data_IF_187296653205
#
_entry.id   IF_187296653205
#
_cell.length_a   1.000
_cell.length_b   1.000
_cell.length_c   1.000
_cell.angle_alpha   90.00
_cell.angle_beta   90.00
_cell.angle_gamma   90.00
#
_symmetry.space_group_name_H-M   'P 1'
#
loop_
_entity.id
_entity.type
_entity.pdbx_description
1 polymer ?
#
# COMPACT_ATOMS: atom_id res chain seq x y z
N UNK A 1 2.25 -16.04 -17.38
CA UNK A 1 1.12 -17.35 -16.78
C UNK A 1 -0.01 -16.47 -16.45
N UNK A 2 -1.39 -16.44 -16.81
CA UNK A 2 -2.39 -15.97 -16.96
C UNK A 2 -3.41 -15.73 -15.64
N UNK A 3 -3.22 -14.37 -14.85
CA UNK A 3 -4.11 -14.38 -14.22
C UNK A 3 -5.13 -14.17 -13.69
N UNK A 4 -6.16 -13.69 -14.92
CA UNK A 4 -7.63 -14.03 -14.94
C UNK A 4 -7.72 -15.60 -14.60
N UNK A 5 -7.71 -16.53 -13.83
CA UNK A 5 -8.19 -17.18 -12.94
C UNK A 5 -8.24 -17.12 -11.49
N UNK A 6 -7.26 -15.77 -11.13
CA UNK A 6 -7.76 -15.74 -9.34
C UNK A 6 -8.47 -15.17 -8.89
N UNK A 7 -9.02 -13.87 -9.94
CA UNK A 7 -10.30 -13.23 -9.37
C UNK A 7 -11.46 -13.74 -9.70
N UNK A 8 -11.72 -14.64 -10.07
CA UNK A 8 -13.29 -15.42 -10.39
C UNK A 8 -13.75 -15.92 -8.97
N UNK A 9 -12.87 -16.40 -8.07
CA UNK A 9 -13.40 -17.28 -6.78
C UNK A 9 -13.95 -16.49 -5.85
N UNK A 10 -13.52 -15.20 -5.27
CA UNK A 10 -14.05 -14.14 -4.56
C UNK A 10 -15.67 -13.59 -5.40
N UNK A 11 -15.50 -13.64 -6.28
CA UNK A 11 -16.68 -12.80 -7.24
C UNK A 11 -17.85 -13.96 -7.08
N UNK A 12 -17.51 -15.24 -7.30
CA UNK A 12 -18.26 -16.43 -6.76
C UNK A 12 -18.65 -16.80 -5.50
N UNK A 13 -17.70 -15.94 -4.80
CA UNK A 13 -18.36 -16.62 -2.68
C UNK A 13 -19.25 -15.27 -2.95
N UNK A 14 -18.63 -13.99 -3.42
CA UNK A 14 -19.89 -12.71 -3.29
C UNK A 14 -21.40 -13.57 -3.22
N UNK A 15 -21.47 -13.94 -4.74
CA UNK A 15 -22.70 -13.63 -5.76
C UNK A 15 -23.30 -15.35 -4.90
N UNK A 16 -22.92 -16.14 -4.46
CA UNK A 16 -22.99 -17.44 -3.61
C UNK A 16 -23.87 -16.57 -2.13
N UNK A 17 -23.02 -15.43 -1.61
CA UNK A 17 -23.20 -14.98 -0.50
C UNK A 17 -24.80 -14.28 -0.49
N UNK A 18 -24.82 -13.24 -1.48
CA UNK A 18 -25.84 -12.38 -1.91
C UNK A 18 -26.91 -13.78 -2.20
N UNK A 19 -26.76 -14.54 -3.24
CA UNK A 19 -27.81 -15.36 -2.97
C UNK A 19 -28.30 -16.17 -2.15
N UNK A 20 -27.55 -16.86 -0.84
CA UNK A 20 -28.08 -16.87 0.56
C UNK A 20 -28.63 -16.03 1.00
N UNK A 21 -28.31 -14.95 1.12
CA UNK A 21 -28.67 -13.27 1.64
C UNK A 21 -30.33 -12.87 1.49
N UNK A 22 -30.33 -12.82 -0.21
CA UNK A 22 -31.81 -13.03 -0.51
C UNK A 22 -32.48 -14.20 -0.20
N UNK A 23 -32.35 -15.23 -0.13
CA UNK A 23 -33.01 -16.54 0.31
C UNK A 23 -33.58 -16.19 1.55
N UNK A 24 -32.20 -15.97 2.93
CA UNK A 24 -32.67 -15.67 4.03
C UNK A 24 -33.99 -14.30 4.04
N UNK A 25 -33.52 -13.52 3.45
CA UNK A 25 -34.62 -12.27 3.61
C UNK A 25 -36.09 -12.80 2.88
N UNK A 26 -36.29 -13.97 2.12
CA UNK A 26 -37.38 -14.25 1.92
C UNK A 26 -38.05 -15.04 2.19
N UNK A 27 -37.30 -15.91 3.59
CA UNK A 27 -37.87 -16.94 4.72
C UNK A 27 -38.64 -15.91 5.21
N UNK A 28 -38.39 -14.56 5.95
CA UNK A 28 -39.16 -13.71 6.51
C UNK A 28 -39.84 -13.91 7.89
N UNK A 29 -39.29 -12.27 8.55
CA UNK A 29 -40.57 -12.30 9.87
C UNK A 29 -40.77 -10.99 10.04
N UNK A 30 -42.06 -10.49 10.66
CA UNK A 30 -42.61 -9.15 10.48
C UNK A 30 -41.89 -8.23 11.74
N UNK A 31 -41.16 -7.39 11.53
CA UNK A 31 -41.04 -6.68 12.62
C UNK A 31 -40.62 -5.19 11.81
N UNK A 32 -41.36 -4.27 12.26
CA UNK A 32 -40.53 -2.44 11.86
C UNK A 32 -39.30 -2.42 12.42
N UNK A 33 -38.64 -2.73 11.81
CA UNK A 33 -36.90 -2.73 12.61
C UNK A 33 -36.62 -1.53 11.57
N UNK A 34 -36.04 -0.42 12.88
CA UNK A 34 -35.23 0.75 12.13
C UNK A 34 -33.72 0.15 12.05
N UNK A 35 -33.92 -0.10 10.41
CA UNK A 35 -32.36 -0.87 10.15
C UNK A 35 -31.30 0.36 9.51
N UNK A 36 -31.07 0.62 10.75
CA UNK A 36 -29.47 1.42 10.81
C UNK A 36 -28.21 0.54 10.95
N UNK A 37 -27.51 0.45 9.86
CA UNK A 37 -26.21 -0.13 10.07
C UNK A 37 -25.11 0.41 9.93
N UNK A 38 -24.18 0.90 10.89
CA UNK A 38 -23.21 1.20 10.98
C UNK A 38 -21.60 0.07 11.30
N UNK A 39 -21.04 0.07 10.34
CA UNK A 39 -19.58 -0.79 10.65
C UNK A 39 -18.74 0.06 9.92
N UNK A 40 -17.24 0.34 10.90
CA UNK A 40 -15.86 1.20 10.57
C UNK A 40 -15.25 0.10 10.88
N UNK A 41 -14.54 -0.09 9.61
CA UNK A 41 -12.72 -0.42 10.11
C UNK A 41 -11.70 0.37 10.40
N UNK A 42 -11.34 0.79 11.18
CA UNK A 42 -9.80 1.78 10.36
C UNK A 42 -8.46 1.42 11.51
N UNK A 43 -7.52 1.12 10.41
CA UNK A 43 -6.39 0.50 10.42
C UNK A 43 -5.26 1.51 9.84
N UNK A 44 -4.72 1.16 10.88
CA UNK A 44 -3.03 2.29 10.96
C UNK A 44 -2.01 1.81 11.31
N UNK A 45 -1.06 1.33 10.19
CA UNK A 45 0.05 0.76 10.04
C UNK A 45 1.34 1.71 10.02
N UNK A 46 2.11 1.98 11.44
CA UNK A 46 3.34 2.86 11.00
C UNK A 46 4.18 2.14 11.27
N UNK A 47 5.30 2.14 10.11
CA UNK A 47 6.57 1.20 10.29
C UNK A 47 7.63 2.10 9.70
N UNK A 48 9.09 2.00 9.93
CA UNK A 48 9.92 2.22 9.56
C UNK A 48 11.50 1.54 9.80
N UNK A 49 12.19 1.47 8.81
CA UNK A 49 13.41 0.97 8.71
C UNK A 49 14.96 1.38 8.29
N UNK A 50 15.48 1.68 8.51
CA UNK A 50 16.78 2.10 8.37
C UNK A 50 18.24 0.97 8.99
N UNK A 51 18.84 0.22 7.96
CA UNK A 51 19.92 -0.54 8.86
C UNK A 51 20.87 -0.92 8.13
N UNK A 52 22.19 -1.96 8.82
CA UNK A 52 23.69 -1.62 8.54
C UNK A 52 24.30 -3.00 8.29
N UNK A 53 25.61 -3.31 7.72
CA UNK A 53 26.84 -4.00 8.23
C UNK A 53 27.89 -4.03 6.72
N UNK A 54 29.16 -3.76 6.44
CA UNK A 54 29.82 -4.10 5.15
C UNK A 54 31.28 -3.90 5.37
N UNK A 55 32.70 -3.62 4.62
CA UNK A 55 34.05 -4.45 4.94
C UNK A 55 34.95 -3.96 4.49
N UNK A 56 35.85 -3.89 5.15
CA UNK A 56 37.74 -3.19 4.61
C UNK A 56 38.67 -4.05 4.21
N UNK A 57 39.63 -3.76 3.49
CA UNK A 57 40.89 -4.31 2.83
C UNK A 57 42.01 -3.60 3.24
N UNK A 58 43.10 -4.18 3.67
CA UNK A 58 44.85 -3.85 3.98
C UNK A 58 45.31 -4.50 3.52
N UNK A 59 46.73 -4.03 2.63
CA UNK A 59 47.55 -4.86 2.12
C UNK A 59 48.84 -4.36 2.09
N UNK A 60 49.94 -4.60 2.33
CA UNK A 60 51.40 -4.45 1.96
C UNK A 60 52.09 -2.81 2.15
N UNK A 61 51.52 -2.64 3.64
CA UNK A 61 51.45 -1.26 4.22
C UNK A 61 50.61 -0.40 3.62
N UNK A 62 50.13 -0.53 2.71
CA UNK A 62 48.53 0.40 2.72
C UNK A 62 47.26 0.21 3.56
N UNK A 63 46.04 0.88 3.53
CA UNK A 63 45.30 0.96 4.46
C UNK A 63 44.08 1.12 3.77
N UNK A 64 42.81 0.17 4.43
CA UNK A 64 41.37 0.52 3.86
C UNK A 64 40.29 0.65 4.92
N UNK A 65 39.11 1.08 4.69
CA UNK A 65 38.40 1.04 5.56
C UNK A 65 36.80 1.27 4.88
N UNK A 66 36.10 0.81 5.57
CA UNK A 66 34.58 0.56 4.96
C UNK A 66 33.12 0.58 6.21
N UNK A 67 32.05 0.96 5.17
CA UNK A 67 30.89 1.18 5.71
C UNK A 67 29.24 0.03 5.48
N UNK A 68 28.60 0.07 6.45
CA UNK A 68 27.51 -0.61 6.41
C UNK A 68 26.73 -1.79 5.26
N UNK A 69 25.19 -1.59 4.31
CA UNK A 69 23.70 -1.78 5.14
C UNK A 69 23.16 -2.11 4.09
N UNK A 70 21.75 -2.45 4.32
CA UNK A 70 20.53 -2.60 3.74
C UNK A 70 19.20 -2.60 4.63
N UNK A 71 17.87 -2.30 4.08
CA UNK A 71 16.72 -2.24 4.60
C UNK A 71 15.41 -2.07 3.84
N UNK A 72 14.56 -2.76 4.24
CA UNK A 72 13.14 -2.79 3.64
C UNK A 72 12.15 -3.06 4.66
N UNK A 73 10.73 -2.37 4.86
CA UNK A 73 9.46 -2.44 5.21
C UNK A 73 8.04 -3.39 3.87
N UNK A 74 7.10 -3.89 5.12
CA UNK A 74 6.06 -4.14 4.28
C UNK A 74 4.79 -4.16 5.00
N UNK A 75 3.73 -3.36 4.38
CA UNK A 75 2.58 -3.20 5.27
C UNK A 75 1.34 -3.40 4.14
N UNK A 76 0.41 -4.50 4.93
CA UNK A 76 -0.28 -4.86 4.27
C UNK A 76 -1.96 -4.81 4.86
N UNK A 77 -3.15 -3.77 4.46
CA UNK A 77 -4.00 -3.78 5.19
C UNK A 77 -5.22 -4.10 4.64
N UNK A 78 -6.09 -5.34 5.01
CA UNK A 78 -7.47 -6.11 4.22
C UNK A 78 -8.77 -5.50 5.12
N UNK A 79 -9.66 -4.77 4.43
CA UNK A 79 -10.62 -4.30 5.02
C UNK A 79 -11.93 -5.18 4.26
N UNK A 80 -12.79 -5.31 4.90
CA UNK A 80 -14.15 -6.20 4.45
C UNK A 80 -15.32 -5.70 5.47
N UNK A 81 -16.08 -4.75 4.70
CA UNK A 81 -17.28 -4.87 5.70
C UNK A 81 -18.40 -5.49 4.46
N UNK A 82 -19.16 -6.08 5.04
CA UNK A 82 -20.62 -6.65 4.46
C UNK A 82 -21.78 -6.37 5.32
N UNK A 83 -22.74 -5.37 5.12
CA UNK A 83 -23.76 -5.44 5.47
C UNK A 83 -25.14 -5.98 4.97
N UNK A 84 -25.77 -6.51 5.29
CA UNK A 84 -27.43 -6.96 4.48
C UNK A 84 -28.51 -6.38 5.31
N UNK A 85 -29.52 -6.05 4.76
CA UNK A 85 -30.79 -5.44 5.24
C UNK A 85 -31.59 -6.09 4.46
N UNK A 86 -32.53 -7.37 5.56
CA UNK A 86 -33.83 -7.90 4.74
C UNK A 86 -35.16 -6.69 5.41
N UNK A 87 -35.56 -6.04 4.40
CA UNK A 87 -36.90 -5.57 4.78
C UNK A 87 -37.97 -6.35 5.33
N UNK A 88 -39.27 -5.80 5.99
CA UNK A 88 -40.07 -6.80 6.24
C UNK A 88 -41.33 -6.18 5.03
N UNK A 89 -42.35 -6.77 5.02
CA UNK A 89 -43.24 -6.92 3.95
C UNK A 89 -44.00 -5.08 4.10
N UNK A 90 -43.96 -4.76 4.69
CA UNK A 90 -44.24 -3.41 5.11
C UNK A 90 -42.56 -2.66 5.43
N UNK A 91 -41.84 -1.74 5.30
CA UNK A 91 -40.80 -0.98 5.85
C UNK A 91 -40.99 -0.08 5.30
N UNK A 92 -41.82 0.77 6.68
CA UNK A 92 -42.08 2.28 6.87
C UNK A 92 -41.30 3.00 7.97
N UNK A 93 -40.33 2.09 7.77
CA UNK A 93 -38.60 2.72 8.15
C UNK A 93 -37.50 3.11 7.18
N UNK A 94 -36.98 4.52 7.46
CA UNK A 94 -35.35 4.68 7.00
C UNK A 94 -34.71 3.72 6.91
N UNK A 95 -34.18 3.19 5.82
CA UNK A 95 -32.85 2.26 6.19
C UNK A 95 -31.94 3.09 5.56
N UNK A 96 -30.72 3.06 6.73
CA UNK A 96 -29.33 3.63 6.70
C UNK A 96 -28.69 2.82 6.80
N UNK A 97 -27.31 2.51 5.81
CA UNK A 97 -26.27 1.96 5.56
C UNK A 97 -24.80 2.44 5.54
N UNK A 98 -24.31 2.58 6.77
CA UNK A 98 -23.43 3.47 6.66
C UNK A 98 -21.77 2.05 6.64
N UNK A 99 -21.10 1.86 5.57
CA UNK A 99 -19.68 1.18 5.49
C UNK A 99 -18.67 2.28 4.89
N UNK A 100 -17.98 1.79 6.38
CA UNK A 100 -16.54 2.62 6.18
C UNK A 100 -15.42 1.68 6.53
N UNK A 101 -14.31 1.98 5.41
CA UNK A 101 -13.00 1.38 5.67
C UNK A 101 -12.02 2.34 5.55
N UNK A 102 -11.32 2.68 6.71
CA UNK A 102 -10.07 3.61 6.61
C UNK A 102 -8.43 3.18 7.00
N UNK A 103 -8.02 3.23 6.04
CA UNK A 103 -6.60 2.44 6.06
C UNK A 103 -5.25 3.65 5.81
N UNK A 104 -4.47 3.57 7.02
CA UNK A 104 -3.41 4.91 7.30
C UNK A 104 -2.22 3.84 7.00
N UNK A 105 -1.26 3.69 5.97
CA UNK A 105 -0.14 3.26 6.11
C UNK A 105 1.10 4.24 6.20
N UNK A 106 1.81 4.38 7.04
CA UNK A 106 3.09 5.22 6.95
C UNK A 106 4.39 4.54 7.27
N UNK A 107 5.07 4.80 5.81
CA UNK A 107 6.15 3.90 5.95
C UNK A 107 7.42 4.64 5.65
N UNK A 108 8.76 4.76 6.63
CA UNK A 108 9.66 5.32 6.27
C UNK A 108 11.12 4.34 6.18
N UNK A 109 11.51 3.67 5.16
CA UNK A 109 12.23 2.97 4.69
C UNK A 109 13.73 3.81 4.21
N UNK A 110 15.10 3.18 4.78
CA UNK A 110 15.90 4.28 4.59
C UNK A 110 17.43 4.06 4.69
N UNK A 111 18.42 3.58 3.93
CA UNK A 111 19.91 3.15 4.43
C UNK A 111 20.15 2.74 3.53
N UNK A 112 21.47 2.65 2.90
CA UNK A 112 22.40 1.70 2.02
C UNK A 112 23.72 1.83 2.46
N UNK A 113 24.83 0.80 2.60
CA UNK A 113 26.29 1.22 3.07
C UNK A 113 27.25 -0.19 2.52
N UNK A 114 28.73 -0.29 2.06
CA UNK A 114 29.74 -0.57 1.74
C UNK A 114 31.17 -0.38 1.63
N UNK A 115 32.39 -1.29 0.54
CA UNK A 115 33.51 -1.51 0.58
C UNK A 115 34.41 -0.68 0.09
N UNK A 116 35.90 -1.22 0.77
CA UNK A 116 37.10 -0.49 0.53
C UNK A 116 38.36 -1.42 -0.21
N UNK A 117 39.67 -0.83 -0.17
CA UNK A 117 41.16 -1.44 -0.39
C UNK A 117 41.89 -0.14 -0.81
N UNK A 118 43.24 -0.96 0.15
CA UNK A 118 44.12 0.39 0.43
C UNK A 118 45.63 -0.76 0.17
N UNK A 119 46.75 -0.41 -0.88
CA UNK A 119 47.65 -1.34 -1.02
C UNK A 119 48.99 -0.15 -0.78
N UNK A 120 50.14 -0.98 -1.22
CA UNK A 120 51.81 -0.45 -1.22
C UNK A 120 51.74 1.02 -0.90
N UNK A 121 51.47 1.09 0.34
CA UNK A 121 51.31 2.11 0.75
C UNK A 121 50.04 3.73 0.79
N UNK A 122 49.63 3.27 0.13
CA UNK A 122 48.44 3.71 -0.23
C UNK A 122 46.72 3.77 0.66
N UNK A 123 46.22 4.42 0.53
CA UNK A 123 44.64 4.49 1.67
C UNK A 123 43.44 4.93 0.92
N UNK A 124 42.05 4.20 0.96
CA UNK A 124 41.23 4.49 0.51
C UNK A 124 39.88 4.13 1.69
N UNK A 125 38.95 4.87 1.20
CA UNK A 125 37.68 4.33 2.36
C UNK A 125 36.00 4.33 1.44
N UNK A 126 34.92 3.93 1.91
CA UNK A 126 34.27 3.24 0.91
C UNK A 126 32.72 3.43 0.93
N UNK A 127 31.72 3.39 0.46
CA UNK A 127 30.23 3.54 0.22
C UNK A 127 29.25 2.69 -0.73
N UNK A 128 28.10 2.70 -0.48
CA UNK A 128 27.13 2.28 0.11
C UNK A 128 25.53 1.59 -0.18
N UNK A 129 25.55 0.29 -0.29
CA UNK A 129 24.41 -0.75 -0.36
C UNK A 129 23.30 -0.73 0.77
N UNK A 130 21.85 -1.05 0.39
CA UNK A 130 20.36 -1.04 -0.43
C UNK A 130 19.14 -0.85 0.52
N UNK A 131 17.77 0.20 -0.07
CA UNK A 131 16.37 0.41 0.14
C UNK A 131 15.14 0.30 -0.11
N UNK A 132 13.86 0.03 0.36
CA UNK A 132 12.83 -0.21 -0.25
C UNK A 132 11.35 -0.67 0.43
N UNK A 133 10.37 0.01 0.40
CA UNK A 133 9.18 0.50 1.09
C UNK A 133 7.93 -0.51 -0.02
N UNK A 134 7.06 -1.09 0.77
CA UNK A 134 5.87 -2.00 -0.21
C UNK A 134 4.65 -1.51 1.18
N UNK A 135 3.81 -1.19 0.60
CA UNK A 135 2.31 -0.91 1.21
C UNK A 135 1.22 -1.21 0.00
N UNK A 136 0.30 -2.32 0.81
CA UNK A 136 -0.86 -3.25 0.15
C UNK A 136 -2.02 -2.52 0.98
N UNK A 137 -2.93 -1.65 0.18
CA UNK A 137 -4.59 -1.80 1.27
C UNK A 137 -5.26 -2.18 0.03
N UNK A 138 -6.11 -3.28 0.69
CA UNK A 138 -7.61 -4.05 0.08
C UNK A 138 -8.63 -3.53 0.90
N UNK A 139 -9.62 -2.90 0.24
CA UNK A 139 -10.94 -2.47 0.80
C UNK A 139 -11.82 -2.68 0.42
N UNK A 140 -13.18 -3.27 0.94
CA UNK A 140 -13.92 -3.89 0.19
C UNK A 140 -15.72 -3.43 1.36
N UNK A 141 -16.34 -2.75 0.80
CA UNK A 141 -17.72 -2.43 1.41
C UNK A 141 -18.68 -3.09 0.21
N UNK A 142 -19.61 -3.84 0.84
CA UNK A 142 -21.01 -4.51 -0.01
C UNK A 142 -22.02 -4.44 0.69
N UNK A 143 -22.88 -3.70 0.81
CA UNK A 143 -23.83 -3.28 1.29
C UNK A 143 -25.29 -3.70 0.17
N UNK A 144 -26.18 -4.64 0.82
CA UNK A 144 -27.01 -5.14 0.20
C UNK A 144 -28.37 -4.63 1.27
N UNK A 145 -29.68 -4.19 0.28
CA UNK A 145 -30.86 -3.89 1.00
C UNK A 145 -31.79 -5.00 -0.22
N UNK A 146 -32.33 -5.49 0.38
CA UNK A 146 -33.43 -6.58 -0.33
C UNK A 146 -35.03 -6.48 0.63
N UNK A 147 -35.87 -5.43 0.51
CA UNK A 147 -37.31 -5.04 0.65
C UNK A 147 -38.12 -5.07 -0.23
N UNK A 148 -39.34 -5.75 0.08
CA UNK A 148 -40.23 -6.36 -1.09
C UNK A 148 -40.68 -5.31 -1.54
N UNK A 149 -41.19 -4.03 -0.43
CA UNK A 149 -41.85 -2.86 -0.50
C UNK A 149 -41.45 -1.57 0.41
N UNK A 150 -40.45 -0.95 -0.17
CA UNK A 150 -39.97 0.11 0.59
C UNK A 150 -40.82 1.50 0.10
N UNK A 151 -41.56 2.15 1.29
CA UNK A 151 -42.15 3.34 0.76
C UNK A 151 -41.53 4.76 1.22
N UNK A 152 -40.02 4.13 2.34
CA UNK A 152 -39.56 5.25 2.85
C UNK A 152 -37.98 5.86 2.06
N UNK A 153 -37.06 6.44 2.07
CA UNK A 153 -36.23 6.74 1.57
C UNK A 153 -34.88 5.58 2.47
N UNK A 154 -33.97 5.42 1.10
CA UNK A 154 -33.33 4.35 1.49
C UNK A 154 -32.13 5.06 1.06
N UNK A 155 -30.85 5.31 2.02
CA UNK A 155 -29.72 5.90 2.21
C UNK A 155 -28.65 4.38 1.91
N UNK A 156 -27.60 4.15 1.60
CA UNK A 156 -26.26 3.95 1.43
C UNK A 156 -25.20 4.48 1.02
N UNK A 157 -24.58 4.79 2.24
CA UNK A 157 -23.11 5.52 2.15
C UNK A 157 -22.26 4.27 2.54
N UNK A 158 -21.46 4.57 1.63
CA UNK A 158 -20.17 3.25 1.42
C UNK A 158 -18.76 3.85 1.35
N UNK A 159 -17.73 4.18 2.15
CA UNK A 159 -16.37 5.03 1.91
C UNK A 159 -15.15 3.67 2.58
N UNK A 160 -14.16 3.99 1.34
CA UNK A 160 -13.00 3.37 1.42
C UNK A 160 -12.06 4.77 1.36
N UNK A 161 -11.60 5.34 2.45
CA UNK A 161 -10.33 5.76 2.38
C UNK A 161 -9.10 4.99 2.47
N UNK A 162 -7.87 5.51 1.68
CA UNK A 162 -6.61 4.77 2.00
C UNK A 162 -5.25 5.85 1.51
N UNK A 163 -4.92 6.11 2.76
CA UNK A 163 -4.10 6.81 2.99
C UNK A 163 -2.87 6.53 3.25
N UNK A 164 -2.06 6.86 1.77
CA UNK A 164 -0.47 5.56 2.24
C UNK A 164 0.52 6.74 2.01
N UNK A 165 1.63 7.26 2.94
CA UNK A 165 2.37 8.22 3.02
C UNK A 165 4.26 7.23 3.08
N UNK A 166 4.89 7.11 2.32
CA UNK A 166 5.89 6.49 1.63
C UNK A 166 7.29 7.09 1.29
N UNK A 167 8.25 6.95 2.35
CA UNK A 167 9.30 7.88 2.53
C UNK A 167 10.58 6.61 2.20
N UNK A 168 11.21 6.40 1.00
CA UNK A 168 12.50 5.73 0.53
C UNK A 168 13.79 6.41 0.31
N UNK A 169 14.78 6.42 0.90
CA UNK A 169 16.31 6.74 0.58
C UNK A 169 17.40 6.59 0.51
N UNK A 170 18.06 6.11 -0.23
CA UNK A 170 19.65 5.18 -0.27
C UNK A 170 20.89 6.35 -0.95
N UNK A 171 22.31 5.31 -1.02
CA UNK A 171 23.71 5.65 -1.31
C UNK A 171 24.53 4.58 -1.42
N UNK A 172 24.53 3.48 -2.81
CA UNK A 172 25.74 2.97 -3.12
C UNK A 172 26.86 2.93 -3.85
N UNK A 173 28.11 2.54 -3.50
CA UNK A 173 29.18 2.02 -4.67
C UNK A 173 30.66 2.71 -3.62
N UNK A 174 31.95 2.13 -4.67
CA UNK A 174 33.21 1.95 -3.83
C UNK A 174 34.51 2.67 -4.18
N UNK A 175 36.06 2.25 -3.49
CA UNK A 175 36.99 2.79 -3.45
C UNK A 175 38.00 1.76 -3.50
N UNK A 176 39.45 2.37 -4.12
CA UNK A 176 40.57 1.76 -4.05
C UNK A 176 42.11 2.71 -4.44
N UNK A 177 43.09 2.58 -3.59
CA UNK A 177 44.18 3.12 -3.52
C UNK A 177 45.33 2.61 -3.50
N UNK A 178 47.10 2.94 -4.52
CA UNK A 178 48.33 1.99 -4.23
C UNK A 178 49.33 2.76 -4.41
N UNK A 179 50.19 2.35 -4.05
CA UNK A 179 51.49 3.35 -3.79
C UNK A 179 51.93 4.34 -2.48
N UNK A 180 52.99 4.89 -2.35
CA UNK A 180 53.17 5.73 -1.47
C UNK A 180 52.68 7.15 -1.59
N UNK A 181 51.53 7.29 -0.91
CA UNK A 181 51.15 8.84 -1.03
C UNK A 181 49.77 8.80 -1.97
N UNK A 182 49.26 7.90 -2.38
CA UNK A 182 47.86 7.62 -3.05
C UNK A 182 46.90 7.64 -2.05
N UNK A 183 45.44 8.38 -2.45
CA UNK A 183 44.27 8.57 -1.64
C UNK A 183 42.82 8.79 -2.50
N UNK A 184 42.08 7.78 -1.87
CA UNK A 184 40.76 7.82 -2.44
C UNK A 184 39.22 7.59 -1.59
N UNK A 185 38.30 8.11 -2.58
CA UNK A 185 37.47 7.60 -1.40
C UNK A 185 35.72 8.28 -2.05
N UNK A 186 34.89 6.66 -1.97
CA UNK A 186 34.22 5.89 -3.01
C UNK A 186 32.80 6.65 -3.58
N UNK A 187 31.52 5.95 -3.70
CA UNK A 187 30.52 5.75 -5.08
C UNK A 187 29.23 5.38 -5.07
N UNK A 188 28.75 6.23 -3.98
CA UNK A 188 26.75 5.97 -3.37
C UNK A 188 25.15 6.16 -4.40
N UNK A 189 24.74 5.26 -4.50
CA UNK A 189 23.22 5.08 -4.92
C UNK A 189 21.78 4.06 -5.47
N UNK A 190 21.43 3.87 -5.02
CA UNK A 190 19.75 3.13 -5.03
C UNK A 190 18.48 2.75 -4.19
N UNK A 191 17.44 3.80 -4.59
CA UNK A 191 16.12 3.58 -3.46
C UNK A 191 14.89 3.35 -4.19
N UNK A 192 13.43 2.55 -3.80
CA UNK A 192 12.31 2.13 -3.93
C UNK A 192 11.09 2.03 -3.34
N UNK A 193 9.83 3.25 -3.73
CA UNK A 193 8.53 2.45 -2.79
C UNK A 193 7.97 2.15 -3.98
N UNK A 194 6.84 1.37 -3.75
CA UNK A 194 5.68 0.64 -4.30
C UNK A 194 4.45 0.71 -3.28
N UNK A 195 2.97 1.39 -3.42
CA UNK A 195 2.13 1.19 -3.30
C UNK A 195 0.58 0.45 -4.29
N UNK A 196 0.24 -0.26 -3.58
CA UNK A 196 -1.23 -0.81 -4.41
C UNK A 196 -2.03 -0.77 -3.35
N UNK A 197 -3.55 0.11 -4.28
CA UNK A 197 -4.64 0.50 -3.28
C UNK A 197 -5.73 -0.57 -4.27
N UNK A 198 -6.47 -1.03 -3.87
CA UNK A 198 -7.81 -1.76 -4.30
C UNK A 198 -9.16 -1.36 -3.56
N UNK A 199 -9.88 -0.56 -3.94
CA UNK A 199 -10.76 0.35 -3.38
C UNK A 199 -11.79 -0.56 -3.60
N UNK A 200 -13.01 -1.06 -3.49
CA UNK A 200 -14.65 -1.39 -4.03
C UNK A 200 -15.94 -0.78 -3.13
N UNK A 201 -16.41 -0.26 -3.44
CA UNK A 201 -18.33 -0.37 -2.58
C UNK A 201 -18.98 -0.74 -3.96
N UNK A 202 -19.79 -2.05 -3.17
CA UNK A 202 -20.69 -2.68 -4.10
C UNK A 202 -22.36 -2.31 -3.29
N UNK A 203 -22.88 -1.85 -3.81
CA UNK A 203 -24.05 -1.24 -3.22
C UNK A 203 -25.01 -2.23 -4.48
N UNK A 204 -26.11 -2.92 -3.45
CA UNK A 204 -26.98 -3.98 -4.39
C UNK A 204 -28.40 -3.61 -3.29
N UNK A 205 -29.06 -3.11 -4.42
CA UNK A 205 -30.95 -2.86 -4.17
C UNK A 205 -31.57 -3.74 -4.66
N UNK A 206 -32.58 -4.32 -3.85
CA UNK A 206 -33.38 -5.12 -4.49
C UNK A 206 -34.74 -5.25 -3.82
N UNK A 207 -35.03 -4.69 -4.42
CA UNK A 207 -36.66 -3.83 -4.16
C UNK A 207 -37.21 -3.42 -5.02
N UNK A 208 -38.90 -3.83 -5.20
CA UNK A 208 -39.85 -3.33 -6.27
C UNK A 208 -40.10 -2.22 -5.80
N UNK A 209 -40.25 -1.61 -7.50
CA UNK A 209 -40.59 0.27 -7.01
C UNK A 209 -41.93 0.50 -6.77
N UNK A 210 -41.88 0.86 -4.93
CA UNK A 210 -43.00 1.61 -4.38
C UNK A 210 -42.87 2.79 -4.53
N UNK A 211 -43.58 3.65 -5.35
CA UNK A 211 -43.46 4.86 -5.83
C UNK A 211 -43.68 6.07 -4.98
N UNK A 212 -42.40 6.62 -4.46
CA UNK A 212 -42.34 7.36 -3.61
C UNK A 212 -40.83 7.36 -2.98
N UNK A 213 -39.99 6.54 -2.20
CA UNK A 213 -38.96 6.91 -2.18
C UNK A 213 -38.15 6.49 -2.86
N UNK A 214 -37.29 8.03 -2.58
CA UNK A 214 -35.72 8.31 -3.00
C UNK A 214 -34.75 7.86 -2.75
N UNK A 215 -33.90 6.55 -3.34
CA UNK A 215 -32.57 5.97 -2.73
C UNK A 215 -31.49 6.94 -3.08
N UNK A 216 -30.49 7.32 -2.14
CA UNK A 216 -29.86 7.78 -1.55
C UNK A 216 -28.67 6.94 -1.93
N UNK A 217 -27.47 6.66 -3.48
CA UNK A 217 -26.58 5.59 -3.13
C UNK A 217 -25.25 6.66 -2.80
N UNK A 218 -24.48 6.89 -2.48
CA UNK A 218 -23.23 7.65 -2.20
C UNK A 218 -22.07 6.70 -1.83
N UNK A 219 -21.60 6.30 -2.58
CA UNK A 219 -19.85 5.12 -3.08
C UNK A 219 -18.65 6.22 -3.04
N UNK A 220 -17.80 6.11 -2.02
CA UNK A 220 -16.26 7.30 -2.33
C UNK A 220 -15.67 6.12 -2.09
N UNK A 221 -14.61 6.33 -2.98
CA UNK A 221 -13.14 5.51 -2.76
C UNK A 221 -12.09 6.60 -2.63
N UNK A 222 -11.44 7.01 -1.84
CA UNK A 222 -10.29 7.95 -2.24
C UNK A 222 -8.99 7.35 -1.73
N UNK A 223 -7.85 7.80 -2.51
CA UNK A 223 -6.45 7.23 -2.51
C UNK A 223 -5.54 8.22 -2.74
N UNK A 224 -5.18 8.50 -1.35
CA UNK A 224 -4.37 9.36 -1.19
C UNK A 224 -2.49 8.79 -1.11
N UNK A 225 -2.10 8.45 -2.11
CA UNK A 225 -0.56 8.03 -2.53
C UNK A 225 0.27 8.98 -2.36
N UNK A 226 1.01 9.57 -1.30
CA UNK A 226 2.48 9.90 -1.44
C UNK A 226 3.60 9.53 -1.04
N UNK A 227 4.24 9.54 -2.36
CA UNK A 227 5.88 8.69 -2.54
C UNK A 227 7.33 9.46 -2.56
N UNK A 228 7.92 9.96 -1.73
CA UNK A 228 9.15 10.18 -1.83
C UNK A 228 9.85 8.81 -2.16
N UNK A 229 10.91 9.08 -3.09
CA UNK A 229 11.99 8.44 -3.27
C UNK A 229 13.05 8.36 -3.94
N UNK A 230 14.58 9.06 -3.20
CA UNK A 230 15.82 9.68 -3.62
C UNK A 230 16.85 8.78 -3.13
N UNK A 231 17.76 8.71 -3.95
CA UNK A 231 19.48 8.35 -3.93
C UNK A 231 20.20 8.63 -4.46
N UNK A 232 21.40 9.66 -4.12
CA UNK A 232 22.30 10.41 -4.45
C UNK A 232 23.60 10.79 -4.24
N UNK A 233 25.12 11.36 -5.03
CA UNK A 233 26.01 10.68 -4.81
C UNK A 233 27.40 10.93 -5.76
N UNK A 234 28.96 10.76 -6.00
CA UNK A 234 30.15 10.94 -6.67
C UNK A 234 31.36 10.08 -6.30
N UNK A 235 31.85 9.22 -7.45
CA UNK A 235 32.98 8.18 -7.24
C UNK A 235 34.41 8.35 -6.75
N UNK A 236 35.29 6.93 -6.85
CA UNK A 236 36.97 7.18 -6.60
C UNK A 236 38.05 5.67 -6.89
N UNK A 237 39.02 6.35 -7.42
CA UNK A 237 40.14 5.58 -7.79
C UNK A 237 41.44 6.31 -7.42
N UNK A 238 42.95 6.09 -7.05
CA UNK A 238 43.64 6.94 -7.17
C UNK A 238 44.91 6.18 -7.08
N UNK A 239 45.99 6.26 -7.87
CA UNK A 239 47.34 6.09 -7.99
C UNK A 239 48.63 6.61 -7.87
N UNK A 240 50.15 6.28 -7.66
CA UNK A 240 51.73 6.65 -7.68
C UNK A 240 51.54 8.10 -7.47
N UNK A 241 50.83 8.33 -5.97
CA UNK A 241 50.74 10.03 -5.39
C UNK A 241 49.81 10.43 -5.58
N UNK A 242 48.70 9.85 -6.63
CA UNK A 242 47.61 10.53 -6.96
C UNK A 242 46.01 10.97 -6.12
N UNK A 243 45.39 11.34 -5.98
CA UNK A 243 43.77 11.44 -5.37
C UNK A 243 42.62 11.56 -5.81
N UNK A 244 41.65 11.03 -5.90
CA UNK A 244 40.46 10.89 -6.99
C UNK A 244 39.23 10.84 -6.13
N UNK A 245 37.94 11.38 -6.71
CA UNK A 245 36.62 11.39 -6.52
C UNK A 245 35.08 11.49 -7.86
N UNK A 246 34.19 11.39 -7.73
CA UNK A 246 33.14 11.89 -8.80
C UNK A 246 33.08 10.48 -10.49
N UNK A 247 31.25 10.28 -10.12
CA UNK A 247 29.83 10.43 -9.87
C UNK A 247 28.95 9.88 -10.37
N UNK A 248 27.83 9.62 -9.27
CA UNK A 248 26.74 8.63 -9.37
C UNK A 248 25.35 8.41 -9.12
N UNK A 249 24.44 7.28 -8.58
CA UNK A 249 23.37 7.66 -8.11
C UNK A 249 21.68 7.42 -9.16
N UNK A 250 20.86 6.73 -7.63
CA UNK A 250 19.55 6.28 -8.89
C UNK A 250 18.34 5.90 -7.80
N UNK A 251 17.08 6.71 -8.31
CA UNK A 251 15.91 6.17 -7.74
C UNK A 251 14.49 5.68 -8.31
N UNK A 252 13.39 5.14 -7.75
CA UNK A 252 12.00 4.75 -8.24
C UNK A 252 10.70 4.66 -7.37
N UNK A 253 9.60 5.39 -7.36
CA UNK A 253 8.47 5.30 -7.02
C UNK A 253 7.54 4.77 -8.46
N UNK A 254 6.38 4.00 -7.04
CA UNK A 254 5.13 3.73 -8.51
C UNK A 254 3.56 2.99 -6.98
N UNK A 255 2.67 4.25 -8.09
CA UNK A 255 1.34 3.76 -7.54
C UNK A 255 0.33 3.18 -8.34
N UNK A 256 -0.26 2.12 -7.85
CA UNK A 256 -1.28 1.52 -8.58
C UNK A 256 -2.42 1.88 -7.89
N UNK A 257 -3.37 2.65 -7.69
CA UNK A 257 -4.76 2.76 -7.22
C UNK A 257 -5.30 2.39 -8.40
N UNK A 258 -7.02 1.28 -7.95
CA UNK A 258 -7.56 0.52 -8.53
C UNK A 258 -8.87 0.93 -7.67
N UNK A 259 -9.47 1.82 -8.10
CA UNK A 259 -10.75 2.18 -7.75
C UNK A 259 -11.98 1.92 -8.36
N UNK A 260 -13.16 1.34 -7.87
CA UNK A 260 -14.45 0.78 -8.60
C UNK A 260 -15.43 0.87 -7.34
N UNK A 261 -16.57 1.76 -7.80
CA UNK A 261 -17.62 1.20 -7.63
C UNK A 261 -18.94 0.56 -8.17
N UNK A 262 -19.88 0.15 -7.77
CA UNK A 262 -20.79 -0.64 -8.49
C UNK A 262 -22.20 -0.77 -8.05
N UNK A 263 -22.94 -0.25 -8.64
CA UNK A 263 -24.30 -0.04 -8.00
C UNK A 263 -25.13 -1.09 -9.04
N UNK A 264 -26.02 -1.91 -8.12
CA UNK A 264 -27.06 -2.87 -8.57
C UNK A 264 -28.00 -2.60 -8.27
N UNK A 265 -29.38 -2.14 -9.04
CA UNK A 265 -30.41 -2.41 -9.07
C UNK A 265 -31.41 -3.79 -9.50
N UNK A 266 -32.33 -3.95 -8.75
CA UNK A 266 -33.08 -5.57 -9.24
C UNK A 266 -34.31 -5.30 -8.93
N UNK A 267 -35.08 -5.14 -10.42
CA UNK A 267 -36.56 -4.88 -10.31
C UNK A 267 -37.34 -6.00 -10.34
#
# INVERSE_FOLDING_TARGET
MSYSKLMTKPFRALAAALAAITLLVAAGTPASVWADSSATNNESVAQSRLAQMGVATSMTGGSATAGPALAFDNAIVSQINVQAVAGGPQTEALSTQTATNNATINQTTASESGDATGSNGGIASSGNARAGSLAIVQQLNVQVIACPNATEPINQTASNDATIDQTTLAASGDAAADGSGSTASSGDASARSVAFVQQRNVQVYVCRPGSAGASDQTAGNVANVAQETLAASGDADASNGGNASSGRGRSNSSSQPRQGNTQVAID
#
